data_IF_303130392343
#
_entry.id   IF_303130392343
#
_cell.length_a   1.000
_cell.length_b   1.000
_cell.length_c   1.000
_cell.angle_alpha   90.00
_cell.angle_beta   90.00
_cell.angle_gamma   90.00
#
_symmetry.space_group_name_H-M   'P 1'
#
loop_
_entity.id
_entity.type
_entity.pdbx_description
1 polymer ?
#
# COMPACT_ATOMS: atom_id res chain seq x y z
N UNK A 1 5.53 19.32 12.48
CA UNK A 1 5.25 18.19 12.17
C UNK A 1 3.57 18.21 11.67
N UNK A 2 3.71 17.54 10.27
CA UNK A 2 2.55 17.61 9.03
C UNK A 2 1.47 16.66 9.91
N UNK A 3 0.27 17.27 9.53
CA UNK A 3 -0.74 16.49 10.29
C UNK A 3 -1.19 15.26 9.85
N UNK A 4 -1.06 14.59 9.12
CA UNK A 4 -1.05 13.43 8.50
C UNK A 4 -0.29 12.12 9.66
N UNK A 5 1.36 13.00 9.72
CA UNK A 5 1.53 12.03 11.27
C UNK A 5 1.14 12.15 12.53
N UNK A 6 0.78 13.50 12.93
CA UNK A 6 -0.11 13.71 14.27
C UNK A 6 -1.49 12.68 14.22
N UNK A 7 -1.82 12.44 13.01
CA UNK A 7 -3.24 11.86 12.63
C UNK A 7 -2.74 9.99 12.82
N UNK A 8 -1.73 9.95 11.97
CA UNK A 8 -1.41 8.24 12.53
C UNK A 8 -0.72 8.25 13.61
N UNK A 9 0.00 8.90 14.03
CA UNK A 9 0.87 8.41 15.36
C UNK A 9 -0.39 8.83 16.48
N UNK A 10 -1.10 9.45 16.74
CA UNK A 10 -2.09 9.13 17.48
C UNK A 10 -2.98 7.89 17.68
N UNK A 11 -3.38 7.63 16.14
CA UNK A 11 -3.75 5.97 16.37
C UNK A 11 -2.97 5.12 16.86
N UNK A 12 -1.75 5.00 16.71
CA UNK A 12 -0.96 4.34 16.87
C UNK A 12 -0.55 3.81 18.34
N UNK A 13 -0.52 5.19 19.15
CA UNK A 13 -0.57 5.35 20.58
C UNK A 13 -1.63 4.79 21.30
N UNK A 14 -2.73 5.00 21.16
CA UNK A 14 -4.29 4.65 21.28
C UNK A 14 -4.21 2.88 21.44
N UNK A 15 -3.69 2.53 19.86
CA UNK A 15 -3.85 0.95 19.87
C UNK A 15 -2.82 0.50 20.52
N UNK A 16 -1.61 0.68 21.03
CA UNK A 16 -0.30 0.74 21.77
C UNK A 16 -0.94 0.78 23.00
N UNK A 17 -1.52 1.69 23.75
CA UNK A 17 -1.83 2.01 25.12
C UNK A 17 -3.16 1.01 25.09
N UNK A 18 -4.31 0.79 24.20
CA UNK A 18 -5.03 -0.24 24.51
C UNK A 18 -4.52 -1.98 24.98
N UNK A 19 -3.60 -1.97 23.68
CA UNK A 19 -2.78 -3.04 23.51
C UNK A 19 -2.58 -3.49 25.47
N UNK A 20 -1.50 -2.36 25.86
CA UNK A 20 -0.86 -2.41 26.72
C UNK A 20 -2.23 -3.18 28.67
N UNK A 21 -3.12 -2.16 27.94
CA UNK A 21 -4.19 -2.14 29.26
C UNK A 21 -5.00 -3.37 29.70
N UNK A 22 -4.76 -4.34 28.21
CA UNK A 22 -5.19 -5.95 28.41
C UNK A 22 -4.57 -6.70 29.84
N UNK A 23 -5.21 -7.66 30.33
CA UNK A 23 -4.55 -8.11 31.21
C UNK A 23 -3.36 -9.78 30.96
N UNK A 24 -2.48 -9.13 31.42
CA UNK A 24 -1.02 -10.13 30.89
C UNK A 24 -1.36 -11.16 32.07
N UNK A 25 -1.37 -12.51 30.89
CA UNK A 25 -1.22 -13.59 31.51
C UNK A 25 0.15 -14.01 32.06
N UNK A 26 0.43 -14.98 33.02
CA UNK A 26 1.09 -15.13 33.98
C UNK A 26 2.78 -15.22 33.64
N UNK A 27 2.45 -15.10 31.99
CA UNK A 27 4.03 -15.25 31.24
C UNK A 27 3.43 -14.90 30.04
N UNK A 28 3.98 -13.72 29.74
CA UNK A 28 3.64 -13.44 27.91
C UNK A 28 4.40 -11.95 27.94
N UNK A 29 5.40 -11.56 27.45
CA UNK A 29 5.59 -10.78 26.25
C UNK A 29 5.09 -10.52 25.51
N UNK A 30 4.37 -9.69 24.53
CA UNK A 30 3.49 -8.94 23.74
C UNK A 30 4.45 -9.00 22.40
N UNK A 31 3.84 -9.71 21.17
CA UNK A 31 4.35 -8.99 20.37
C UNK A 31 4.38 -8.36 19.52
N UNK A 32 5.31 -7.32 18.51
CA UNK A 32 4.76 -6.00 18.18
C UNK A 32 3.81 -6.06 17.46
N UNK A 33 2.97 -4.98 17.54
CA UNK A 33 1.78 -4.98 16.71
C UNK A 33 2.05 -4.52 15.05
N UNK A 34 1.49 -5.31 14.11
CA UNK A 34 2.13 -5.44 13.02
C UNK A 34 1.44 -4.27 12.53
N UNK A 35 1.54 -3.33 11.34
CA UNK A 35 0.96 -2.49 11.32
C UNK A 35 1.18 -2.04 9.28
N UNK A 36 0.33 -2.21 8.78
CA UNK A 36 0.55 -2.52 7.22
C UNK A 36 0.22 -0.70 6.93
N UNK A 37 1.26 -0.22 6.43
CA UNK A 37 1.27 1.26 5.96
C UNK A 37 0.84 1.30 4.12
N UNK A 38 0.16 1.54 3.78
CA UNK A 38 -0.01 1.57 1.84
C UNK A 38 -0.21 2.68 1.69
N UNK A 39 -0.50 3.50 0.48
CA UNK A 39 -0.85 4.42 0.09
C UNK A 39 -0.04 4.34 -1.78
N UNK A 40 -0.59 5.07 -2.91
CA UNK A 40 0.14 4.93 -4.08
C UNK A 40 1.51 5.47 -4.08
N UNK A 41 1.69 5.65 -5.11
CA UNK A 41 3.30 5.91 -5.85
C UNK A 41 3.19 7.27 -5.60
N UNK A 42 4.57 7.93 -4.92
CA UNK A 42 4.47 9.42 -4.64
C UNK A 42 3.91 9.98 -3.89
N UNK A 43 2.55 9.46 -2.70
CA UNK A 43 2.09 10.15 -2.02
C UNK A 43 2.36 10.16 -0.38
N UNK A 44 3.75 10.32 -0.30
CA UNK A 44 4.59 10.40 1.08
C UNK A 44 4.43 8.95 2.09
N UNK A 45 4.08 7.87 2.09
CA UNK A 45 4.45 6.93 2.75
C UNK A 45 5.97 6.40 3.47
N UNK A 46 6.82 6.48 2.66
CA UNK A 46 8.54 6.09 2.93
C UNK A 46 8.63 7.53 4.50
N UNK A 47 8.06 8.90 3.94
CA UNK A 47 8.51 10.34 4.75
C UNK A 47 7.63 10.18 6.37
N UNK A 48 6.00 9.71 6.15
CA UNK A 48 4.89 9.47 7.17
C UNK A 48 5.51 8.15 7.61
N UNK A 49 6.34 6.95 7.44
CA UNK A 49 6.97 6.20 8.20
C UNK A 49 8.09 6.68 8.87
N UNK A 50 8.96 7.57 8.12
CA UNK A 50 10.57 8.13 8.84
C UNK A 50 10.03 8.90 10.31
N UNK A 51 8.95 10.00 9.97
CA UNK A 51 8.67 10.71 10.53
C UNK A 51 7.89 9.95 12.07
N UNK A 52 6.84 8.84 11.79
CA UNK A 52 5.95 8.76 12.90
C UNK A 52 7.36 7.56 13.95
N UNK A 53 8.61 6.92 13.10
CA UNK A 53 9.16 6.22 14.03
C UNK A 53 9.65 7.20 15.04
N UNK A 54 10.49 8.65 14.30
CA UNK A 54 11.10 9.63 15.23
C UNK A 54 9.73 10.09 16.29
N UNK A 55 8.51 10.38 16.18
CA UNK A 55 7.90 11.30 16.65
C UNK A 55 7.45 10.07 18.21
N UNK A 56 7.05 9.18 17.76
CA UNK A 56 6.64 7.83 18.41
C UNK A 56 7.57 7.62 19.39
N UNK A 57 9.00 7.82 19.31
CA UNK A 57 10.23 8.03 19.79
C UNK A 57 10.06 8.68 21.22
N UNK A 58 9.54 10.01 21.05
CA UNK A 58 9.93 11.69 21.39
C UNK A 58 8.72 11.18 22.91
N UNK A 59 8.40 12.58 23.59
CA UNK A 59 7.62 12.71 24.62
C UNK A 59 6.00 13.15 24.05
N UNK A 60 5.72 12.88 22.84
CA UNK A 60 4.15 12.96 22.44
C UNK A 60 3.75 14.24 22.67
N UNK A 61 3.89 15.46 23.20
CA UNK A 61 3.61 16.81 23.19
C UNK A 61 3.10 17.78 22.35
N UNK A 62 3.71 17.41 21.21
CA UNK A 62 3.25 17.80 19.86
C UNK A 62 2.04 17.32 19.15
N UNK A 63 1.41 15.98 19.98
CA UNK A 63 0.14 15.92 19.20
C UNK A 63 -0.88 16.29 20.16
N UNK A 64 -1.21 17.08 20.54
CA UNK A 64 -1.90 18.05 21.44
C UNK A 64 -2.49 18.83 20.22
N UNK A 65 -4.15 18.59 20.40
CA UNK A 65 -4.80 19.14 18.72
C UNK A 65 -4.71 19.05 17.71
N UNK A 66 -4.44 17.32 17.46
CA UNK A 66 -4.88 16.89 16.14
C UNK A 66 -5.69 16.65 16.07
N UNK A 67 -6.66 16.09 14.75
CA UNK A 67 -8.19 16.29 14.33
C UNK A 67 -8.74 15.35 15.04
N UNK A 68 -7.40 13.88 15.36
CA UNK A 68 -8.59 13.11 16.17
C UNK A 68 -8.43 13.14 17.64
N UNK A 69 -8.79 14.53 17.86
CA UNK A 69 -8.76 14.71 19.68
C UNK A 69 -10.63 15.28 20.23
N UNK A 70 -11.13 14.28 19.74
CA UNK A 70 -12.44 13.83 20.85
C UNK A 70 -12.07 13.81 21.78
N UNK A 71 -11.64 14.65 22.75
CA UNK A 71 -10.60 14.39 24.21
C UNK A 71 -9.51 14.51 24.68
N UNK A 72 -9.43 14.53 25.49
CA UNK A 72 -7.87 14.89 26.61
C UNK A 72 -7.12 13.96 25.91
N UNK A 73 -5.74 14.57 25.02
CA UNK A 73 -4.71 14.06 24.72
C UNK A 73 -3.91 13.58 25.81
N UNK A 74 -4.14 12.28 26.66
CA UNK A 74 -2.51 11.78 27.47
C UNK A 74 -1.60 11.73 26.84
N UNK A 75 -0.11 11.95 27.58
CA UNK A 75 0.93 11.81 26.37
C UNK A 75 1.45 10.10 27.74
N UNK A 76 2.16 9.04 26.63
CA UNK A 76 2.13 8.04 26.77
C UNK A 76 3.74 8.01 27.34
N UNK A 77 3.70 6.74 27.20
CA UNK A 77 5.19 6.29 27.17
C UNK A 77 6.01 6.78 25.56
N UNK A 78 7.45 6.65 25.11
CA UNK A 78 8.08 6.22 23.68
C UNK A 78 7.29 5.09 23.62
N UNK A 79 7.11 4.75 21.95
CA UNK A 79 6.84 3.65 21.62
C UNK A 79 8.16 3.34 20.70
N UNK A 80 8.66 2.52 21.02
CA UNK A 80 9.72 1.63 19.95
C UNK A 80 9.00 1.03 18.68
N UNK A 81 9.42 1.74 17.64
CA UNK A 81 9.00 1.22 16.24
C UNK A 81 10.28 0.80 15.50
N UNK A 82 9.73 -0.32 14.03
CA UNK A 82 10.97 -0.45 13.16
C UNK A 82 10.18 -0.33 12.00
N UNK A 83 10.83 -0.25 10.90
CA UNK A 83 9.65 -0.45 9.44
C UNK A 83 10.64 -0.81 8.28
N UNK A 84 9.71 -1.64 7.79
CA UNK A 84 10.44 -2.69 6.42
C UNK A 84 9.66 -2.39 5.39
N UNK A 85 10.02 -1.72 4.45
CA UNK A 85 9.50 -1.38 2.93
C UNK A 85 9.23 -3.05 2.35
N UNK A 86 8.25 -3.47 1.89
CA UNK A 86 8.07 -4.60 0.54
C UNK A 86 9.43 -4.49 -0.68
N UNK A 87 9.29 -3.18 -0.86
CA UNK A 87 10.48 -2.54 -1.91
C UNK A 87 11.48 -3.66 -1.23
N UNK A 88 12.02 -3.99 -0.01
CA UNK A 88 13.26 -4.68 0.86
C UNK A 88 13.31 -5.70 0.25
N UNK A 89 11.64 -6.68 -0.09
CA UNK A 89 11.39 -7.86 -0.33
C UNK A 89 11.50 -8.05 -1.48
N UNK A 90 11.73 -7.50 -2.87
CA UNK A 90 11.86 -8.01 -3.68
C UNK A 90 12.63 -8.79 -4.03
N UNK A 91 12.50 -9.98 -4.97
CA UNK A 91 13.33 -11.06 -5.40
C UNK A 91 14.41 -10.82 -6.09
N UNK A 92 16.00 -11.84 -5.21
CA UNK A 92 17.13 -11.54 -6.05
C UNK A 92 16.93 -11.07 -7.32
N UNK A 93 18.36 -10.70 -8.09
CA UNK A 93 18.03 -10.37 -9.37
C UNK A 93 18.10 -11.17 -10.57
N UNK A 94 18.37 -12.61 -10.13
CA UNK A 94 18.60 -13.51 -10.85
C UNK A 94 17.10 -14.79 -10.93
N UNK A 95 16.77 -14.78 -9.44
CA UNK A 95 15.32 -14.97 -9.64
C UNK A 95 14.34 -14.04 -10.30
N UNK A 96 14.13 -12.75 -10.15
CA UNK A 96 13.26 -11.64 -11.06
C UNK A 96 13.71 -12.41 -12.59
N UNK A 97 15.51 -12.24 -12.97
CA UNK A 97 15.10 -12.80 -14.39
C UNK A 97 14.22 -14.72 -14.80
N UNK A 98 14.28 -14.86 -13.65
CA UNK A 98 13.65 -16.33 -13.64
C UNK A 98 12.20 -16.48 -14.00
N UNK A 99 11.66 -15.37 -13.22
CA UNK A 99 10.17 -14.81 -13.32
C UNK A 99 10.02 -14.45 -14.59
N UNK A 100 10.74 -13.28 -15.46
CA UNK A 100 10.49 -12.73 -16.70
C UNK A 100 10.53 -14.18 -18.07
N UNK A 101 11.44 -15.11 -17.65
CA UNK A 101 11.40 -16.51 -18.20
C UNK A 101 10.21 -17.23 -18.36
N UNK A 102 9.97 -17.26 -16.74
CA UNK A 102 8.46 -18.43 -17.13
C UNK A 102 7.36 -17.77 -17.35
N UNK A 103 7.51 -16.39 -17.50
CA UNK A 103 5.76 -15.39 -18.05
C UNK A 103 6.32 -14.66 -19.24
N UNK A 104 6.84 -14.81 -20.40
CA UNK A 104 7.58 -14.57 -21.57
C UNK A 104 6.54 -13.32 -22.25
N UNK A 105 5.29 -13.64 -21.97
CA UNK A 105 4.01 -13.04 -22.49
C UNK A 105 3.44 -11.98 -21.50
N UNK A 106 4.05 -11.89 -20.22
CA UNK A 106 3.04 -10.83 -19.46
C UNK A 106 4.58 -10.01 -18.62
N UNK A 107 4.36 -8.75 -19.58
CA UNK A 107 5.06 -8.13 -19.70
C UNK A 107 5.24 -6.74 -18.62
N UNK A 108 3.64 -7.17 -17.48
CA UNK A 108 3.78 -6.83 -15.95
C UNK A 108 4.72 -7.57 -14.70
N UNK A 109 4.79 -8.76 -15.15
CA UNK A 109 6.19 -9.58 -14.55
C UNK A 109 7.20 -9.50 -14.96
N UNK A 110 8.09 -8.35 -15.75
CA UNK A 110 9.52 -8.18 -16.09
C UNK A 110 10.25 -7.21 -15.64
N UNK A 111 10.75 -7.67 -14.56
CA UNK A 111 11.56 -6.27 -13.53
C UNK A 111 10.98 -6.80 -12.12
N UNK A 112 11.36 -6.04 -11.28
CA UNK A 112 10.39 -5.77 -10.04
C UNK A 112 9.48 -4.89 -10.17
N UNK A 113 8.81 -4.85 -9.30
CA UNK A 113 7.45 -3.96 -9.40
C UNK A 113 6.18 -4.51 -8.38
N UNK A 114 5.45 -5.28 -9.29
CA UNK A 114 3.92 -5.70 -9.17
C UNK A 114 4.00 -7.21 -8.41
N UNK A 115 2.66 -7.62 -7.83
CA UNK A 115 2.72 -8.39 -7.56
C UNK A 115 3.39 -9.98 -8.16
N UNK A 116 3.94 -11.10 -7.13
CA UNK A 116 4.60 -11.93 -7.78
C UNK A 116 6.25 -11.67 -7.96
N UNK A 117 6.40 -10.17 -8.07
CA UNK A 117 8.08 -9.73 -8.03
C UNK A 117 8.67 -10.34 -6.96
N UNK A 118 8.00 -10.13 -5.97
CA UNK A 118 8.32 -10.29 -3.79
C UNK A 118 8.87 -11.61 -3.48
N UNK A 119 9.99 -11.94 -2.94
CA UNK A 119 10.13 -12.93 -1.88
C UNK A 119 8.98 -13.22 -0.87
N UNK A 120 8.00 -13.52 -1.00
CA UNK A 120 7.33 -13.45 -0.17
C UNK A 120 7.25 -14.76 1.13
N UNK A 121 8.12 -16.01 1.05
CA UNK A 121 8.31 -16.46 1.99
C UNK A 121 9.50 -16.09 2.84
N UNK A 122 10.31 -15.19 2.02
CA UNK A 122 11.17 -14.37 2.97
C UNK A 122 10.05 -13.27 4.03
N UNK A 123 9.09 -12.73 3.49
CA UNK A 123 8.27 -11.84 4.04
C UNK A 123 7.74 -12.66 5.52
N UNK A 124 7.09 -13.83 5.21
CA UNK A 124 5.95 -14.64 5.80
C UNK A 124 7.29 -15.01 7.28
N UNK A 125 8.42 -15.43 6.83
CA UNK A 125 9.46 -15.77 7.67
C UNK A 125 9.81 -14.60 8.95
N UNK A 126 10.19 -13.25 8.07
CA UNK A 126 10.03 -12.05 9.10
C UNK A 126 9.08 -11.72 10.15
N UNK A 127 7.80 -11.86 9.40
CA UNK A 127 6.20 -11.94 10.26
C UNK A 127 6.24 -12.93 10.96
N UNK A 128 6.23 -14.13 11.01
CA UNK A 128 5.90 -15.04 11.55
C UNK A 128 7.14 -14.76 13.14
N UNK A 129 8.35 -14.72 12.94
CA UNK A 129 9.66 -14.38 14.08
C UNK A 129 8.96 -13.29 14.46
N UNK A 130 8.06 -12.19 14.28
CA UNK A 130 7.76 -11.05 14.68
C UNK A 130 6.56 -11.91 15.71
N UNK A 131 5.84 -12.57 15.52
CA UNK A 131 4.35 -12.88 15.88
C UNK A 131 4.54 -13.91 16.67
N UNK A 132 5.83 -14.86 16.90
CA UNK A 132 5.94 -15.66 17.72
C UNK A 132 6.88 -15.63 18.65
N UNK A 133 7.20 -14.38 19.02
CA UNK A 133 8.20 -13.67 20.19
C UNK A 133 7.75 -13.84 21.69
N UNK A 134 8.43 -15.10 22.07
CA UNK A 134 7.62 -15.50 23.40
C UNK A 134 8.80 -15.43 24.23
N UNK A 135 7.82 -15.29 25.53
CA UNK A 135 9.02 -15.07 26.70
C UNK A 135 10.37 -16.33 26.95
N UNK A 136 10.16 -17.48 26.60
CA UNK A 136 10.92 -18.34 27.13
C UNK A 136 11.65 -19.06 26.76
N UNK A 137 12.54 -17.57 26.23
CA UNK A 137 14.12 -17.86 25.78
C UNK A 137 14.38 -16.90 25.95
N UNK A 138 15.33 -17.09 27.16
CA UNK A 138 16.49 -15.46 27.89
C UNK A 138 17.70 -15.27 26.79
N UNK A 139 17.19 -15.17 25.32
CA UNK A 139 18.04 -14.93 24.19
C UNK A 139 17.28 -14.08 23.46
N UNK A 140 18.29 -12.44 23.33
CA UNK A 140 17.86 -11.51 22.91
C UNK A 140 17.52 -11.87 21.32
N UNK A 141 16.22 -11.87 20.52
CA UNK A 141 16.03 -12.19 19.36
C UNK A 141 16.25 -10.97 18.10
N UNK A 142 17.41 -11.29 17.33
CA UNK A 142 18.47 -10.74 16.48
C UNK A 142 17.07 -10.59 15.17
N UNK A 143 16.22 -10.00 14.77
CA UNK A 143 15.66 -9.58 13.13
C UNK A 143 16.68 -8.72 12.59
N UNK A 144 16.64 -9.91 11.44
CA UNK A 144 17.80 -9.28 10.50
C UNK A 144 16.44 -8.39 9.42
N UNK A 145 16.77 -7.50 8.73
CA UNK A 145 15.98 -7.21 7.59
C UNK A 145 16.32 -6.82 6.10
N UNK A 146 16.11 -7.30 4.83
CA UNK A 146 16.85 -7.26 3.97
C UNK A 146 16.55 -6.07 3.11
N UNK A 147 17.61 -5.85 2.66
CA UNK A 147 18.05 -4.73 1.35
C UNK A 147 18.02 -4.76 0.36
N UNK A 148 17.08 -3.59 -0.44
CA UNK A 148 17.32 -3.67 -1.99
C UNK A 148 18.08 -3.09 -2.29
N UNK A 149 18.91 -2.87 -3.18
CA UNK A 149 19.62 -1.73 -3.81
C UNK A 149 18.96 -1.68 -5.35
N UNK A 150 18.44 -0.74 -5.87
CA UNK A 150 18.16 -0.54 -6.87
C UNK A 150 18.44 0.03 -7.73
N UNK A 151 19.86 0.16 -7.74
CA UNK A 151 21.08 0.70 -8.54
C UNK A 151 21.87 0.03 -8.97
N UNK A 152 21.85 -1.33 -7.79
CA UNK A 152 22.88 -2.54 -9.10
C UNK A 152 21.97 -2.61 -10.14
N UNK A 153 22.59 -3.53 -11.53
CA UNK A 153 22.46 -4.25 -12.43
C UNK A 153 22.11 -3.03 -13.43
N UNK A 154 22.51 -1.69 -13.28
CA UNK A 154 22.32 -0.88 -14.35
C UNK A 154 20.67 -0.60 -13.69
N UNK A 155 20.68 -0.10 -12.51
CA UNK A 155 19.36 -0.23 -12.09
C UNK A 155 17.91 -0.92 -12.34
N UNK A 156 18.09 -2.17 -12.88
CA UNK A 156 17.36 -3.41 -12.33
C UNK A 156 17.02 -3.83 -10.95
N UNK A 157 18.12 -3.56 -10.20
CA UNK A 157 18.25 -4.11 -8.88
C UNK A 157 18.34 -5.55 -8.58
N UNK A 158 19.47 -5.32 -7.29
CA UNK A 158 19.36 -6.76 -6.78
C UNK A 158 19.30 -6.83 -4.72
N UNK A 159 18.91 -7.61 -4.33
CA UNK A 159 19.12 -7.98 -2.77
C UNK A 159 20.50 -7.83 -2.87
N UNK A 160 20.72 -6.72 -1.50
CA UNK A 160 22.11 -6.99 -1.05
C UNK A 160 22.39 -8.38 -0.17
N UNK A 161 23.66 -8.53 0.00
CA UNK A 161 23.64 -9.86 1.02
C UNK A 161 23.52 -9.55 1.84
N UNK A 162 23.05 -10.98 2.77
CA UNK A 162 22.60 -10.88 4.28
C UNK A 162 23.71 -10.11 5.48
N UNK A 163 24.84 -10.18 5.32
CA UNK A 163 25.79 -9.52 5.83
C UNK A 163 25.71 -8.08 5.94
N UNK A 164 25.06 -7.58 4.75
CA UNK A 164 24.83 -6.38 4.50
C UNK A 164 22.97 -5.62 5.12
N UNK A 165 22.49 -6.65 5.61
CA UNK A 165 20.85 -6.39 6.50
C UNK A 165 21.37 -5.98 7.53
N UNK A 166 20.25 -5.08 8.01
CA UNK A 166 19.46 -4.33 8.84
C UNK A 166 19.79 -5.05 10.05
N UNK A 167 20.45 -5.40 11.42
CA UNK A 167 19.95 -6.03 12.19
C UNK A 167 19.01 -4.63 13.71
N UNK A 168 17.94 -5.81 13.56
CA UNK A 168 17.38 -5.44 15.09
C UNK A 168 17.00 -5.91 16.04
N UNK A 169 17.79 -5.45 17.04
CA UNK A 169 17.52 -6.03 18.52
C UNK A 169 16.11 -6.33 18.90
N UNK A 170 15.55 -7.25 19.34
CA UNK A 170 13.96 -7.18 19.60
C UNK A 170 14.22 -8.00 21.15
N UNK A 171 14.87 -7.43 22.00
CA UNK A 171 14.35 -7.65 23.83
C UNK A 171 13.42 -8.12 24.06
N UNK A 172 13.29 -8.89 24.34
CA UNK A 172 12.17 -9.93 25.49
C UNK A 172 11.92 -9.51 26.89
N UNK A 173 13.07 -9.17 27.25
CA UNK A 173 12.97 -8.38 28.94
C UNK A 173 12.89 -6.48 28.93
N UNK A 174 11.84 -5.97 29.65
CA UNK A 174 11.41 -4.53 29.68
C UNK A 174 12.35 -4.08 31.42
N UNK A 175 13.49 -5.40 31.69
CA UNK A 175 14.35 -4.46 32.64
C UNK A 175 15.42 -3.98 32.33
N UNK A 176 15.41 -3.73 31.06
CA UNK A 176 16.76 -2.59 30.75
C UNK A 176 16.39 -1.97 30.05
N UNK A 177 16.26 -0.50 30.62
CA UNK A 177 15.62 1.13 30.45
C UNK A 177 16.09 1.53 29.04
N UNK A 178 17.36 1.05 28.53
CA UNK A 178 18.12 1.15 27.41
C UNK A 178 17.66 0.52 26.17
N UNK A 179 16.97 -0.25 26.27
CA UNK A 179 16.99 -1.22 25.26
C UNK A 179 15.19 -1.50 25.51
N UNK A 180 14.04 -0.71 24.89
CA UNK A 180 12.84 -0.78 25.29
C UNK A 180 12.30 -2.13 24.23
N UNK A 181 11.37 -2.85 24.62
CA UNK A 181 10.98 -3.93 23.64
C UNK A 181 10.44 -3.13 22.53
N UNK A 182 10.70 -3.53 21.01
CA UNK A 182 9.74 -3.10 20.30
C UNK A 182 8.36 -3.14 20.13
N UNK A 183 7.63 -2.37 20.24
CA UNK A 183 6.08 -2.22 20.39
C UNK A 183 5.21 -2.28 18.87
N UNK A 184 5.74 -1.68 17.85
CA UNK A 184 5.56 -1.37 16.55
C UNK A 184 6.52 -1.72 15.80
N UNK A 185 5.84 -2.59 14.36
CA UNK A 185 6.93 -2.77 12.98
C UNK A 185 5.82 -2.85 11.79
N UNK A 186 6.28 -1.21 11.29
CA UNK A 186 5.72 -1.37 10.29
C UNK A 186 5.94 -1.61 8.90
N UNK A 187 5.21 -2.14 8.18
CA UNK A 187 5.61 -2.71 7.02
C UNK A 187 5.03 -1.59 5.48
N UNK A 188 5.43 -1.83 5.33
CA UNK A 188 4.96 -0.55 4.15
C UNK A 188 4.81 -0.91 2.76
N UNK A 189 4.43 -0.17 1.82
CA UNK A 189 3.89 -0.39 0.66
C UNK A 189 2.82 -0.27 -0.05
N UNK A 190 2.76 -0.25 -1.69
CA UNK A 190 2.10 0.46 -2.40
C UNK A 190 0.66 -0.12 -2.88
N UNK A 191 1.14 -1.66 -2.59
CA UNK A 191 0.20 -2.55 -3.30
C UNK A 191 -0.46 -3.16 -1.52
N UNK A 192 -0.24 -3.30 -0.64
CA UNK A 192 -0.38 -3.68 0.87
C UNK A 192 -2.14 -3.34 0.90
N UNK A 193 -2.53 -4.31 1.42
CA UNK A 193 -4.43 -4.60 1.74
C UNK A 193 -4.50 -4.46 0.55
N UNK A 194 -4.13 -4.74 -0.59
CA UNK A 194 -4.98 -5.04 -1.96
C UNK A 194 -5.24 -6.48 -2.06
N UNK A 195 -6.32 -6.52 -2.68
CA UNK A 195 -7.34 -8.07 -2.56
C UNK A 195 -7.33 -8.77 -3.81
N UNK A 196 -7.48 -9.72 -3.92
CA UNK A 196 -7.60 -10.39 -5.41
C UNK A 196 -9.16 -10.04 -5.64
N UNK A 197 -9.08 -10.76 -7.15
CA UNK A 197 -11.03 -10.77 -7.35
C UNK A 197 -11.08 -12.30 -7.49
N UNK A 198 -12.57 -12.33 -7.59
CA UNK A 198 -12.68 -14.05 -8.34
C UNK A 198 -12.36 -13.58 -9.59
N UNK A 199 -11.72 -14.37 -10.37
CA UNK A 199 -11.98 -14.93 -11.64
C UNK A 199 -12.71 -14.32 -12.71
N UNK A 200 -14.20 -14.94 -12.17
CA UNK A 200 -15.52 -14.36 -12.49
C UNK A 200 -15.55 -13.06 -12.74
N UNK A 201 -15.01 -12.23 -11.94
CA UNK A 201 -15.40 -11.06 -11.38
C UNK A 201 -14.53 -9.79 -12.28
N UNK A 202 -12.92 -10.58 -12.56
CA UNK A 202 -12.16 -10.17 -12.74
C UNK A 202 -12.50 -9.66 -14.60
N UNK A 203 -12.76 -11.14 -15.31
CA UNK A 203 -13.51 -11.06 -16.54
C UNK A 203 -14.23 -10.39 -17.01
N UNK A 204 -15.61 -10.13 -16.01
CA UNK A 204 -16.99 -9.71 -16.60
C UNK A 204 -16.21 -7.81 -16.34
N UNK A 205 -15.46 -7.46 -15.46
CA UNK A 205 -15.23 -6.08 -15.24
C UNK A 205 -14.35 -5.89 -16.52
N UNK A 206 -13.38 -6.65 -16.70
CA UNK A 206 -12.51 -6.69 -18.21
C UNK A 206 -13.33 -6.11 -19.57
N UNK A 207 -14.34 -7.01 -19.54
CA UNK A 207 -15.36 -7.45 -21.09
C UNK A 207 -16.34 -6.67 -20.90
N UNK A 208 -16.99 -5.39 -19.61
CA UNK A 208 -17.79 -4.49 -19.63
C UNK A 208 -16.81 -3.68 -19.92
N UNK A 209 -15.55 -2.95 -19.89
CA UNK A 209 -14.83 -2.13 -19.84
C UNK A 209 -14.75 -2.27 -21.52
N UNK A 210 -13.90 -3.54 -22.10
CA UNK A 210 -14.04 -3.47 -23.58
C UNK A 210 -15.33 -2.65 -24.44
N UNK A 211 -16.42 -3.53 -23.80
CA UNK A 211 -17.95 -2.97 -24.19
C UNK A 211 -18.16 -1.78 -24.67
N UNK A 212 -17.25 -0.61 -23.34
CA UNK A 212 -17.71 0.42 -22.73
C UNK A 212 -16.88 1.63 -23.86
N UNK A 213 -15.23 0.95 -24.21
CA UNK A 213 -14.85 1.56 -24.97
C UNK A 213 -14.95 1.50 -26.67
N UNK A 214 -15.69 0.54 -26.58
CA UNK A 214 -16.23 0.31 -28.00
C UNK A 214 -17.38 1.14 -28.44
N UNK A 215 -18.30 1.24 -27.62
CA UNK A 215 -19.12 2.35 -27.86
C UNK A 215 -19.20 3.78 -28.03
N UNK A 216 -18.13 3.86 -28.11
CA UNK A 216 -17.91 5.97 -28.02
C UNK A 216 -17.33 6.24 -29.31
N UNK A 217 -17.18 5.63 -30.36
CA UNK A 217 -16.43 5.82 -31.38
C UNK A 217 -17.12 5.30 -32.65
N UNK A 218 -17.53 6.34 -33.12
CA UNK A 218 -17.68 6.24 -34.86
C UNK A 218 -16.33 7.14 -35.79
N UNK A 219 -15.49 6.50 -36.14
CA UNK A 219 -14.76 7.20 -37.60
C UNK A 219 -13.74 5.45 -37.88
N UNK A 220 -14.12 5.60 -38.64
CA UNK A 220 -13.36 4.21 -39.62
C UNK A 220 -11.95 5.45 -40.30
N UNK A 221 -10.73 4.01 -39.72
CA UNK A 221 -9.96 4.57 -40.14
C UNK A 221 -8.51 3.78 -39.78
N UNK A 222 -8.12 2.70 -40.04
CA UNK A 222 -6.43 2.02 -40.95
C UNK A 222 -6.07 1.31 -39.21
N UNK A 223 -5.33 0.46 -39.73
CA UNK A 223 -4.18 -0.30 -39.42
C UNK A 223 -3.37 0.75 -38.85
N UNK A 224 -2.59 0.69 -37.72
CA UNK A 224 -1.63 1.53 -37.52
C UNK A 224 -1.07 1.90 -35.97
N UNK A 225 0.10 1.12 -35.39
CA UNK A 225 0.87 1.58 -34.04
C UNK A 225 0.35 2.35 -33.17
N UNK A 226 -0.32 1.55 -31.99
CA UNK A 226 -0.94 2.33 -31.04
C UNK A 226 0.33 2.91 -30.28
N UNK A 227 0.43 4.10 -30.85
CA UNK A 227 1.29 5.34 -29.48
C UNK A 227 1.10 5.49 -28.44
N UNK A 228 1.18 5.18 -27.65
CA UNK A 228 1.08 5.50 -26.16
C UNK A 228 0.73 6.95 -25.72
N UNK A 229 0.19 7.64 -26.18
CA UNK A 229 -0.23 9.01 -26.18
C UNK A 229 -1.06 8.97 -24.95
N UNK A 230 -0.90 9.40 -23.63
CA UNK A 230 -1.33 10.05 -22.27
C UNK A 230 -2.35 11.36 -22.90
N UNK A 231 -3.30 11.14 -23.25
CA UNK A 231 -4.16 12.11 -23.10
C UNK A 231 -5.24 12.24 -21.75
N UNK A 232 -5.25 13.25 -21.29
CA UNK A 232 -6.10 13.28 -20.25
C UNK A 232 -7.41 12.70 -20.27
N UNK A 233 -8.18 13.16 -21.58
CA UNK A 233 -9.14 12.44 -21.69
C UNK A 233 -9.69 11.11 -22.01
N UNK A 234 -8.77 9.99 -21.78
CA UNK A 234 -8.33 8.99 -21.89
C UNK A 234 -8.23 8.20 -20.30
N UNK A 235 -7.99 8.90 -19.18
CA UNK A 235 -7.92 8.88 -17.74
C UNK A 235 -9.42 8.49 -17.22
N UNK A 236 -10.35 9.05 -18.27
CA UNK A 236 -11.72 8.57 -17.96
C UNK A 236 -12.27 7.93 -18.27
N UNK A 237 -11.75 6.95 -19.16
CA UNK A 237 -12.16 5.43 -18.93
C UNK A 237 -11.86 4.91 -18.42
N UNK A 238 -12.83 3.22 -18.21
CA UNK A 238 -13.07 2.32 -17.21
C UNK A 238 -11.51 1.61 -17.32
N UNK A 239 -10.86 1.06 -16.48
CA UNK A 239 -10.17 0.30 -16.85
C UNK A 239 -8.95 0.40 -17.42
N UNK A 240 -8.46 1.73 -18.43
CA UNK A 240 -7.74 2.45 -18.74
C UNK A 240 -6.36 1.76 -19.52
N UNK A 241 -5.74 1.29 -18.34
CA UNK A 241 -4.79 0.66 -18.17
C UNK A 241 -4.32 -0.66 -18.10
N UNK A 242 -5.58 -1.02 -17.54
CA UNK A 242 -5.91 -2.44 -17.80
C UNK A 242 -6.18 -2.91 -19.09
N UNK A 243 -6.89 -2.74 -19.92
CA UNK A 243 -6.99 -2.97 -21.15
C UNK A 243 -5.96 -2.15 -22.44
N UNK A 244 -4.81 -2.26 -22.00
CA UNK A 244 -3.91 -2.28 -22.55
C UNK A 244 -2.66 -4.06 -22.47
N UNK A 245 -3.38 -4.69 -21.53
CA UNK A 245 -2.91 -6.28 -21.04
C UNK A 245 -3.40 -7.26 -21.71
N UNK A 246 -3.24 -8.40 -22.05
CA UNK A 246 -4.34 -9.16 -22.42
C UNK A 246 -4.69 -9.83 -20.95
N UNK A 247 -6.05 -9.92 -21.04
CA UNK A 247 -6.64 -11.19 -19.64
C UNK A 247 -5.80 -11.86 -18.70
N UNK A 248 -5.22 -12.06 -19.67
CA UNK A 248 -4.42 -13.21 -19.01
C UNK A 248 -3.44 -12.82 -17.99
N UNK A 249 -2.78 -11.67 -18.70
CA UNK A 249 -1.80 -11.29 -17.75
C UNK A 249 -2.38 -10.48 -16.41
N UNK A 250 -3.61 -10.22 -16.81
CA UNK A 250 -3.93 -9.95 -15.21
C UNK A 250 -4.68 -10.92 -14.12
N UNK A 251 -4.83 -12.35 -14.93
CA UNK A 251 -5.04 -13.52 -14.55
C UNK A 251 -4.08 -13.35 -13.39
N UNK A 252 -2.71 -13.53 -14.03
CA UNK A 252 -1.66 -14.37 -13.57
C UNK A 252 -1.06 -12.68 -12.30
N UNK A 253 -1.45 -12.11 -12.62
CA UNK A 253 -1.07 -10.64 -11.49
C UNK A 253 -2.50 -10.62 -10.43
N UNK A 254 -3.38 -11.35 -10.47
CA UNK A 254 -4.33 -11.90 -9.37
C UNK A 254 -4.08 -12.93 -8.97
N UNK A 255 -3.55 -13.69 -9.34
CA UNK A 255 -3.14 -15.17 -8.61
C UNK A 255 -1.95 -14.68 -8.01
N UNK A 256 -0.91 -13.86 -8.48
CA UNK A 256 0.04 -13.69 -7.51
C UNK A 256 -0.05 -12.55 -6.09
N UNK A 257 -1.32 -11.89 -6.17
CA UNK A 257 -1.88 -11.17 -5.04
C UNK A 257 -2.43 -11.89 -3.73
N UNK A 258 -3.29 -12.63 -4.66
CA UNK A 258 -3.62 -13.94 -3.31
C UNK A 258 -2.91 -14.74 -2.50
N UNK A 259 -1.45 -14.27 -3.40
CA UNK A 259 -0.53 -15.11 -2.48
C UNK A 259 -0.28 -14.13 -1.55
N UNK A 260 0.21 -12.69 -1.65
CA UNK A 260 0.16 -11.81 0.04
C UNK A 260 -0.30 -11.79 0.60
N UNK A 261 -2.47 -12.14 0.04
CA UNK A 261 -3.41 -12.18 1.27
C UNK A 261 -2.68 -13.25 1.82
N UNK A 262 -2.66 -14.74 1.69
CA UNK A 262 -2.89 -15.37 2.22
C UNK A 262 -0.68 -15.62 3.22
N UNK A 263 -0.35 -14.95 2.22
CA UNK A 263 1.28 -15.55 3.08
C UNK A 263 1.41 -13.95 4.24
N UNK A 264 0.88 -13.29 4.23
CA UNK A 264 1.29 -11.68 4.58
C UNK A 264 -0.41 -11.24 5.93
N UNK A 265 -1.01 -11.06 5.26
CA UNK A 265 -2.26 -10.62 5.30
C UNK A 265 -2.79 -10.97 6.97
N UNK A 266 -2.77 -12.30 7.64
CA UNK A 266 -2.81 -12.79 8.81
C UNK A 266 -1.78 -12.16 9.54
N UNK A 267 -0.69 -11.88 9.50
CA UNK A 267 -0.02 -11.53 10.61
C UNK A 267 0.03 -9.64 10.62
N UNK A 268 -0.74 -8.99 9.75
CA UNK A 268 -0.65 -7.57 10.26
C UNK A 268 -2.44 -7.51 10.81
N UNK A 269 -1.62 -6.57 11.86
CA UNK A 269 -3.35 -6.19 12.99
C UNK A 269 -3.78 -5.17 12.66
N UNK A 270 -3.37 -4.32 12.03
CA UNK A 270 -3.93 -3.06 11.28
C UNK A 270 -3.45 -2.44 10.13
N UNK A 271 -4.54 -1.42 9.66
CA UNK A 271 -3.59 -0.67 8.61
C UNK A 271 -3.93 0.79 8.77
N UNK A 272 -3.00 1.36 8.35
CA UNK A 272 -2.80 2.86 7.57
C UNK A 272 -2.97 3.23 6.34
N UNK A 273 -3.70 3.93 5.73
CA UNK A 273 -3.66 3.88 4.61
C UNK A 273 -4.11 5.40 4.06
N UNK A 274 -3.08 5.95 3.19
CA UNK A 274 -3.01 7.26 2.45
C UNK A 274 -3.66 7.39 1.13
N UNK A 275 -4.96 7.91 1.00
CA UNK A 275 -5.76 7.92 -0.27
C UNK A 275 -5.13 9.72 -1.09
N UNK A 276 -5.27 9.04 -2.07
CA UNK A 276 -5.65 10.50 -3.02
C UNK A 276 -7.28 10.77 -2.88
N UNK A 277 -8.22 12.38 -2.61
CA UNK A 277 -8.77 12.70 -2.09
C UNK A 277 -9.42 12.30 -3.40
N UNK A 278 -10.94 11.76 -3.90
CA UNK A 278 -11.80 11.86 -4.61
C UNK A 278 -12.28 13.42 -4.99
N UNK A 279 -11.70 14.23 -5.20
CA UNK A 279 -12.12 15.75 -5.71
C UNK A 279 -13.00 15.07 -6.95
N UNK A 280 -14.17 15.59 -6.55
CA UNK A 280 -15.64 15.38 -7.83
C UNK A 280 -14.73 16.04 -8.69
N UNK A 281 -14.39 15.34 -10.28
CA UNK A 281 -13.67 16.27 -11.21
C UNK A 281 -14.40 17.45 -11.31
N UNK A 282 -13.79 18.67 -11.41
CA UNK A 282 -14.52 19.52 -12.10
C UNK A 282 -13.78 19.56 -14.02
N UNK A 283 -14.34 18.25 -14.43
CA UNK A 283 -14.05 18.02 -15.49
C UNK A 283 -15.33 18.62 -16.11
N UNK A 284 -15.33 19.07 -17.70
CA UNK A 284 -16.52 19.54 -18.31
C UNK A 284 -17.77 18.20 -18.55
N UNK A 285 -18.76 18.51 -18.38
CA UNK A 285 -19.84 17.48 -18.45
C UNK A 285 -19.73 16.71 -19.43
N UNK A 286 -19.14 15.08 -19.17
CA UNK A 286 -18.84 13.81 -19.69
C UNK A 286 -20.77 13.77 -20.03
N UNK A 287 -21.03 13.86 -21.46
CA UNK A 287 -22.29 13.42 -21.64
C UNK A 287 -22.93 11.87 -21.09
N UNK A 288 -23.46 11.35 -20.44
CA UNK A 288 -24.12 10.25 -20.45
C UNK A 288 -23.97 8.56 -20.18
N UNK A 289 -22.29 8.49 -19.37
CA UNK A 289 -22.44 7.43 -18.64
C UNK A 289 -22.22 7.45 -17.48
N UNK A 290 -23.28 6.36 -17.18
CA UNK A 290 -23.64 6.52 -15.02
C UNK A 290 -22.51 6.45 -14.45
N UNK A 291 -21.92 7.57 -13.63
CA UNK A 291 -21.55 7.20 -12.56
C UNK A 291 -21.25 6.18 -11.77
N UNK A 292 -22.42 5.47 -11.52
CA UNK A 292 -22.07 3.85 -10.98
C UNK A 292 -21.82 3.07 -11.58
N UNK A 293 -21.48 3.06 -13.17
CA UNK A 293 -21.10 1.92 -13.45
C UNK A 293 -19.83 1.94 -13.89
N UNK A 294 -19.08 3.00 -13.82
CA UNK A 294 -17.72 3.41 -13.80
C UNK A 294 -17.08 2.79 -12.33
N UNK A 295 -17.57 3.84 -11.30
CA UNK A 295 -17.09 3.01 -9.90
C UNK A 295 -17.61 1.31 -9.58
N UNK A 296 -18.51 0.75 -10.30
CA UNK A 296 -18.34 -0.67 -10.40
C UNK A 296 -16.73 -1.45 -11.32
N UNK A 297 -16.38 -0.61 -12.19
CA UNK A 297 -16.09 -1.15 -13.07
C UNK A 297 -14.23 -0.92 -12.47
N UNK A 298 -14.41 0.51 -11.95
CA UNK A 298 -12.66 0.86 -11.68
C UNK A 298 -12.65 1.78 -10.59
N UNK A 299 -12.42 1.71 -9.77
CA UNK A 299 -12.66 2.34 -7.92
C UNK A 299 -11.54 3.58 -8.44
N UNK A 300 -10.48 3.10 -8.90
CA UNK A 300 -9.19 4.13 -8.59
C UNK A 300 -9.82 5.52 -9.62
N UNK A 301 -10.10 6.62 -9.18
CA UNK A 301 -10.96 7.73 -9.96
C UNK A 301 -9.55 8.17 -11.01
N UNK A 302 -10.21 8.91 -11.86
CA UNK A 302 -9.30 9.23 -12.98
C UNK A 302 -8.58 10.49 -12.44
N UNK A 303 -9.03 11.42 -11.32
CA UNK A 303 -8.28 12.43 -10.50
C UNK A 303 -6.63 11.82 -9.66
N UNK A 304 -7.35 10.38 -9.06
CA UNK A 304 -6.50 10.13 -8.39
C UNK A 304 -5.27 9.30 -9.38
N UNK A 305 -5.48 8.76 -10.34
CA UNK A 305 -4.38 8.59 -11.80
C UNK A 305 -3.45 9.68 -11.69
N UNK A 306 -4.43 10.79 -12.08
CA UNK A 306 -2.98 12.17 -12.24
C UNK A 306 -2.34 12.33 -11.19
N UNK A 307 -3.24 12.35 -9.87
CA UNK A 307 -2.22 12.66 -8.81
C UNK A 307 -1.19 11.58 -8.38
N UNK A 308 -1.30 10.36 -8.81
CA UNK A 308 -0.05 9.04 -9.08
C UNK A 308 0.82 9.61 -9.91
N UNK A 309 0.36 10.35 -11.47
CA UNK A 309 1.90 10.41 -12.19
C UNK A 309 2.02 12.05 -11.67
N UNK A 310 1.71 12.68 -11.70
CA UNK A 310 2.17 14.61 -11.21
C UNK A 310 3.17 14.02 -9.52
N UNK A 311 2.45 13.14 -8.57
CA UNK A 311 3.50 12.93 -7.33
C UNK A 311 4.79 12.34 -7.74
N UNK A 312 4.80 11.32 -8.56
CA UNK A 312 5.92 10.32 -9.09
C UNK A 312 6.71 11.62 -10.21
N UNK A 313 6.20 12.41 -10.82
CA UNK A 313 7.23 13.58 -11.64
C UNK A 313 8.03 13.89 -11.08
N UNK A 314 7.13 14.82 -9.57
CA UNK A 314 7.44 15.84 -8.51
C UNK A 314 8.93 14.98 -8.28
N UNK A 315 8.64 13.87 -7.14
CA UNK A 315 9.51 12.79 -6.55
C UNK A 315 10.73 12.73 -7.70
N UNK A 316 10.75 12.43 -9.11
CA UNK A 316 11.56 11.89 -10.26
C UNK A 316 12.87 13.54 -9.80
N UNK A 317 11.64 14.65 -10.33
CA UNK A 317 12.81 15.92 -10.54
C UNK A 317 13.30 16.46 -9.25
N UNK A 318 12.43 16.15 -8.24
CA UNK A 318 13.29 16.34 -6.99
C UNK A 318 14.42 15.56 -6.58
N UNK A 319 14.70 14.33 -7.10
CA UNK A 319 15.82 13.05 -6.78
C UNK A 319 17.18 13.83 -7.68
N UNK A 320 16.31 13.88 -8.72
CA UNK A 320 17.42 14.54 -10.21
C UNK A 320 18.21 15.97 -9.45
N UNK A 321 17.35 17.09 -8.91
CA UNK A 321 18.12 18.35 -8.51
C UNK A 321 18.68 18.01 -6.96
N UNK A 322 18.40 17.10 -6.25
CA UNK A 322 18.65 16.73 -4.85
C UNK A 322 19.90 16.23 -4.34
N UNK A 323 19.71 15.20 -5.15
CA UNK A 323 20.49 13.46 -4.47
C UNK A 323 21.23 12.92 -5.83
N UNK A 324 21.09 13.02 -7.08
CA UNK A 324 21.81 12.49 -8.29
C UNK A 324 22.15 13.16 -9.28
N UNK A 325 22.64 14.31 -9.37
CA UNK A 325 22.92 14.98 -9.78
C UNK A 325 22.67 15.05 -11.38
N UNK A 326 21.16 15.05 -11.25
CA UNK A 326 20.46 15.61 -12.90
C UNK A 326 20.24 14.25 -13.24
N UNK A 327 20.51 12.81 -12.42
CA UNK A 327 20.64 11.34 -13.42
C UNK A 327 18.87 11.13 -12.73
N UNK A 328 18.28 10.31 -13.85
CA UNK A 328 17.30 9.86 -13.34
C UNK A 328 16.23 9.81 -14.55
N UNK A 329 15.01 9.17 -14.26
CA UNK A 329 14.47 9.05 -15.60
C UNK A 329 13.85 10.24 -16.58
N UNK A 330 13.42 10.35 -17.65
CA UNK A 330 13.28 11.50 -18.09
C UNK A 330 11.55 11.68 -17.90
N UNK A 331 10.60 12.63 -17.53
CA UNK A 331 9.05 12.49 -17.50
C UNK A 331 8.53 11.24 -18.59
N UNK A 332 8.59 11.23 -19.68
CA UNK A 332 8.29 9.78 -20.36
C UNK A 332 8.52 8.76 -19.88
N UNK A 333 9.66 8.61 -19.30
CA UNK A 333 10.15 7.53 -18.56
C UNK A 333 9.63 6.98 -17.59
N UNK A 334 8.99 8.15 -16.64
CA UNK A 334 8.14 8.43 -15.09
C UNK A 334 6.56 8.29 -15.68
N UNK A 335 6.20 8.11 -16.70
CA UNK A 335 4.98 7.97 -17.22
C UNK A 335 4.66 6.62 -17.31
N UNK A 336 5.77 5.83 -18.38
CA UNK A 336 5.64 4.23 -18.80
C UNK A 336 5.83 3.63 -17.41
N UNK A 337 6.62 4.24 -16.31
CA UNK A 337 6.86 3.35 -15.01
C UNK A 337 5.65 3.48 -14.31
N UNK A 338 5.34 4.29 -14.47
CA UNK A 338 3.95 4.62 -13.37
C UNK A 338 2.97 3.74 -14.01
N UNK A 339 2.41 4.68 -15.26
CA UNK A 339 1.38 2.81 -15.80
C UNK A 339 1.68 1.83 -16.00
N UNK A 340 3.11 0.85 -15.41
CA UNK A 340 2.91 -0.12 -15.09
C UNK A 340 2.12 -0.67 -13.85
N UNK A 341 1.91 -0.17 -13.15
CA UNK A 341 1.34 0.28 -11.71
C UNK A 341 0.01 0.13 -11.70
N UNK A 342 -0.34 1.33 -12.83
CA UNK A 342 -1.66 1.31 -12.92
C UNK A 342 -2.79 0.06 -13.12
N UNK A 343 -2.74 -1.00 -13.72
CA UNK A 343 -3.56 -2.00 -13.59
C UNK A 343 -4.16 -2.66 -12.64
N UNK A 344 -3.15 -2.53 -11.82
CA UNK A 344 -2.96 -3.39 -10.14
C UNK A 344 -4.17 -1.76 -9.25
N UNK A 345 -4.02 -0.71 -9.49
CA UNK A 345 -4.53 0.50 -8.90
C UNK A 345 -5.97 0.41 -9.03
N UNK A 346 -6.74 0.01 -10.58
CA UNK A 346 -7.69 0.11 -11.38
C UNK A 346 -8.81 -1.52 -10.55
N UNK A 347 -7.90 -2.55 -10.87
CA UNK A 347 -8.27 -3.39 -10.20
C UNK A 347 -8.42 -4.22 -8.99
N UNK A 348 -7.67 -4.02 -8.19
CA UNK A 348 -7.08 -4.00 -6.48
C UNK A 348 -6.96 -3.20 -5.98
N UNK A 349 -7.58 -2.09 -5.88
CA UNK A 349 -7.55 -1.20 -4.60
C UNK A 349 -9.32 -0.68 -4.45
N UNK A 350 -10.02 -1.62 -4.53
CA UNK A 350 -11.57 -1.85 -4.27
C UNK A 350 -12.03 -1.51 -3.05
N UNK A 351 -11.40 -2.71 -1.98
CA UNK A 351 -11.46 -2.52 -0.61
C UNK A 351 -11.10 -1.45 0.42
N UNK A 352 -9.73 -0.87 -0.57
CA UNK A 352 -9.53 0.13 0.08
C UNK A 352 -10.44 1.51 -0.07
N UNK A 353 -11.14 1.61 -0.67
CA UNK A 353 -12.34 2.72 -1.16
C UNK A 353 -13.43 2.39 -0.95
N UNK A 354 -13.81 1.17 -0.77
CA UNK A 354 -15.15 1.12 -0.23
C UNK A 354 -15.43 1.36 1.19
N UNK A 355 -14.41 0.76 1.99
CA UNK A 355 -14.51 1.12 3.46
C UNK A 355 -15.00 2.57 4.00
N UNK A 356 -14.65 3.33 2.86
CA UNK A 356 -15.09 4.96 2.96
C UNK A 356 -16.40 5.13 2.29
N UNK A 357 -16.61 4.76 1.35
CA UNK A 357 -18.26 4.92 0.84
C UNK A 357 -19.18 4.09 1.48
N UNK A 358 -18.60 2.76 2.41
CA UNK A 358 -19.74 2.80 3.34
C UNK A 358 -20.36 3.30 4.38
N UNK A 359 -19.65 4.54 4.83
CA UNK A 359 -20.61 6.23 5.70
C UNK A 359 -21.33 6.61 4.98
N UNK A 360 -21.21 6.66 3.37
CA UNK A 360 -22.40 7.77 2.76
C UNK A 360 -24.15 6.85 2.71
N UNK A 361 -23.72 5.33 2.71
CA UNK A 361 -24.81 4.68 2.94
C UNK A 361 -25.29 3.89 4.10
N UNK A 362 -25.93 4.79 5.20
CA UNK A 362 -26.39 3.88 6.24
C UNK A 362 -27.97 3.33 5.76
N UNK A 363 -26.99 2.14 5.60
CA UNK A 363 -28.59 1.28 6.17
C UNK A 363 -28.38 0.43 4.88
N UNK A 364 -27.36 -0.88 5.31
CA UNK A 364 -28.08 -2.80 4.77
C UNK A 364 -27.45 -3.82 5.63
N UNK A 365 -28.05 -4.21 6.68
CA UNK A 365 -27.54 -5.18 7.14
C UNK A 365 -26.67 -6.48 6.59
N UNK A 366 -25.40 -6.54 7.17
CA UNK A 366 -25.18 -8.15 6.36
C UNK A 366 -25.85 -9.31 6.73
N UNK A 367 -25.95 -9.63 5.76
CA UNK A 367 -27.03 -11.45 5.52
C UNK A 367 -25.66 -12.26 5.25
N UNK A 368 -25.45 -13.22 5.97
CA UNK A 368 -25.65 -14.71 6.10
C UNK A 368 -24.21 -15.09 7.03
N UNK A 369 -24.77 -16.36 7.63
CA UNK A 369 -23.92 -17.37 8.26
C UNK A 369 -22.22 -17.53 8.52
N UNK A 370 -21.95 -17.90 9.75
CA UNK A 370 -20.71 -17.87 10.64
C UNK A 370 -20.14 -19.19 10.24
N UNK A 371 -19.03 -19.29 9.48
CA UNK A 371 -18.17 -20.37 9.92
C UNK A 371 -16.69 -20.53 9.00
N UNK A 372 -16.82 -19.05 8.23
CA UNK A 372 -15.80 -18.63 7.18
C UNK A 372 -16.03 -17.56 7.10
N UNK A 373 -15.58 -16.20 8.03
CA UNK A 373 -16.34 -14.78 7.82
C UNK A 373 -14.41 -14.01 7.63
N UNK A 374 -14.31 -13.41 6.93
CA UNK A 374 -13.21 -12.68 6.58
C UNK A 374 -12.65 -12.19 8.10
N UNK A 375 -11.55 -11.82 8.30
CA UNK A 375 -10.89 -11.36 9.44
C UNK A 375 -10.99 -9.85 9.33
N UNK A 376 -11.75 -9.38 9.94
CA UNK A 376 -11.99 -7.71 10.41
C UNK A 376 -10.58 -7.38 10.92
N UNK A 377 -10.35 -6.26 10.43
CA UNK A 377 -9.08 -5.70 10.96
C UNK A 377 -9.29 -4.51 11.02
N UNK A 378 -9.10 -3.34 12.41
CA UNK A 378 -9.36 -2.10 12.23
C UNK A 378 -8.27 -1.37 11.96
N UNK A 379 -8.67 -0.50 11.32
CA UNK A 379 -7.94 0.24 10.24
C UNK A 379 -7.97 1.70 10.03
N UNK A 380 -7.31 2.78 9.70
CA UNK A 380 -7.39 4.36 9.36
C UNK A 380 -7.08 4.56 8.28
N UNK A 381 -8.03 5.38 7.21
CA UNK A 381 -7.86 6.01 6.06
C UNK A 381 -7.70 7.38 6.36
N UNK A 382 -6.74 8.03 5.37
CA UNK A 382 -6.57 9.73 5.38
C UNK A 382 -6.53 9.53 4.52
N UNK A 383 -7.28 10.92 3.95
CA UNK A 383 -7.20 11.54 2.24
C UNK A 383 -6.49 12.44 2.45
N UNK A 384 -5.58 12.42 1.25
CA UNK A 384 -5.20 13.70 1.01
C UNK A 384 -5.18 14.17 -0.66
N UNK A 385 -5.04 15.49 -0.50
CA UNK A 385 -5.54 16.42 -1.88
C UNK A 385 -4.31 16.13 -2.75
N UNK A 386 -4.55 16.61 -3.87
CA UNK A 386 -2.97 16.80 -4.77
C UNK A 386 -1.85 17.13 -4.33
N UNK A 387 -2.24 18.23 -3.23
CA UNK A 387 -1.02 18.62 -2.61
C UNK A 387 -0.33 18.11 -1.71
N UNK A 388 -0.90 17.42 -1.25
CA UNK A 388 -0.79 15.80 0.00
C UNK A 388 -1.07 16.37 1.09
N UNK A 389 -2.09 17.67 1.57
CA UNK A 389 -3.10 17.97 2.65
C UNK A 389 -3.90 16.98 2.83
N UNK A 390 -4.18 17.23 4.12
CA UNK A 390 -5.42 16.22 4.60
C UNK A 390 -6.67 17.31 3.69
N UNK A 391 -7.69 16.02 3.22
CA UNK A 391 -9.08 16.53 3.08
C UNK A 391 -10.03 16.74 3.95
N UNK A 392 -10.78 17.61 4.12
CA UNK A 392 -12.11 17.83 4.97
C UNK A 392 -11.32 17.06 6.16
N UNK A 393 -12.29 16.69 6.89
CA UNK A 393 -12.04 16.16 8.20
C UNK A 393 -11.20 15.15 8.78
N UNK A 394 -10.57 14.86 7.25
CA UNK A 394 -9.09 14.22 7.22
C UNK A 394 -8.39 12.79 7.68
N UNK A 395 -9.74 11.93 8.01
CA UNK A 395 -9.54 10.64 8.04
C UNK A 395 -10.78 9.42 8.18
N UNK A 396 -10.65 8.37 8.37
CA UNK A 396 -11.63 7.60 8.70
C UNK A 396 -11.14 6.06 9.04
N UNK A 397 -11.92 6.08 10.25
CA UNK A 397 -11.78 4.49 10.51
C UNK A 397 -12.29 3.49 9.92
N UNK A 398 -12.06 2.62 9.64
CA UNK A 398 -12.60 1.41 8.95
C UNK A 398 -12.03 -0.05 9.28
N UNK A 399 -12.99 -0.63 8.74
CA UNK A 399 -12.60 -2.12 9.35
C UNK A 399 -12.18 -3.27 7.65
N UNK A 400 -11.12 -3.41 7.80
CA UNK A 400 -10.43 -3.90 6.53
C UNK A 400 -10.82 -5.22 6.72
N UNK A 401 -11.04 -6.15 5.47
CA UNK A 401 -11.29 -7.27 5.59
C UNK A 401 -10.22 -7.93 4.91
N UNK A 402 -9.58 -8.82 5.92
CA UNK A 402 -8.65 -9.84 5.30
C UNK A 402 -8.96 -11.26 5.09
N UNK A 403 -8.49 -11.87 3.76
CA UNK A 403 -8.86 -13.04 3.34
C UNK A 403 -8.54 -13.96 4.42
#
# INVERSE_FOLDING_TARGET
MNDTVKIAARRLLELVRQRDLLPRGAAAIRPPLIVGIQGPQGIGKTTLVKNLISVLAGPHEGLVGSPLADGPFTPYRPVRAVALSIDDLYLPHDALLQVKRDHPNNRLLHGRGLPGTHDLALGSHILRQLKNLSPRTDSDVCLRLPVYDKSLHNGAGDRLDDSQWNTVKVVSSRSNEDEPPLDLFLLEGWCLGFQSLPDDELRQRYQDAQRLRSGDQPSDDAAGSQSSSFSNANLSQPLHFALQHPVESLFELNANLREYEREWYPHIDTFIQLCPANSKPRLPTVTASDPATYSALDKFQPQAKADVFRWRLEAEHWMKENVSDGKGMTDEQVRDFVARYMPAYELFSQNWLDAHSNRLNKGLEPRRNESQAPRQVPSLVIELNSDRSICGDGFVEVQFSTS
#
